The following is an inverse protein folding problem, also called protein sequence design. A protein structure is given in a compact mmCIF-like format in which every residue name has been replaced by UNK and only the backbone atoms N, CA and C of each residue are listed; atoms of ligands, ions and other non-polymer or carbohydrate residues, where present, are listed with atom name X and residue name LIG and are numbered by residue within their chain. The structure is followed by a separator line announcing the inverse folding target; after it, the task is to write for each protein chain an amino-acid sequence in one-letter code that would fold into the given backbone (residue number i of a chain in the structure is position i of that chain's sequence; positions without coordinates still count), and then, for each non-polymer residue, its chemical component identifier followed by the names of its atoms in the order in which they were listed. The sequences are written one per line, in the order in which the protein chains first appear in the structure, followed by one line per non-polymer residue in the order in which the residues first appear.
data_IF_948044349184
#
_entry.id   IF_948044349184
#
_cell.length_a   1.000
_cell.length_b   1.000
_cell.length_c   1.000
_cell.angle_alpha   90.00
_cell.angle_beta   90.00
_cell.angle_gamma   90.00
#
_symmetry.space_group_name_H-M   'P 1'
#
loop_
_entity.id
_entity.type
_entity.pdbx_description
1 polymer ?
#
# COMPACT_ATOMS: atom_id res chain seq x y z
N UNK A 1 1.87 16.92 30.13
CA UNK A 1 1.15 17.98 30.87
C UNK A 1 0.49 17.40 32.27
N UNK A 2 -0.40 16.06 31.93
CA UNK A 2 -1.48 15.66 33.18
C UNK A 2 -0.40 15.06 33.78
N UNK A 3 0.60 14.75 33.86
CA UNK A 3 1.56 14.03 34.72
C UNK A 3 2.22 14.88 35.79
N UNK A 4 2.19 16.19 35.15
CA UNK A 4 3.06 17.49 35.71
C UNK A 4 1.80 18.51 36.60
N UNK A 5 1.07 18.14 36.62
CA UNK A 5 -0.27 19.08 36.59
C UNK A 5 0.02 20.66 35.96
N UNK A 6 -0.02 20.60 34.58
CA UNK A 6 0.56 21.86 34.18
C UNK A 6 0.03 21.34 32.85
N UNK A 7 -0.35 22.73 31.70
CA UNK A 7 -0.49 22.79 30.75
C UNK A 7 -0.17 22.29 29.59
N UNK A 8 -0.58 21.58 28.48
CA UNK A 8 0.61 20.90 27.32
C UNK A 8 1.45 21.78 26.86
N UNK A 9 1.04 23.23 26.66
CA UNK A 9 1.95 24.51 26.01
C UNK A 9 3.23 24.28 26.81
N UNK A 10 3.10 24.48 28.30
CA UNK A 10 4.35 24.56 29.25
C UNK A 10 5.73 23.23 28.88
N UNK A 11 4.93 22.29 28.10
CA UNK A 11 5.76 21.44 27.99
C UNK A 11 6.43 21.49 26.39
N UNK A 12 7.45 20.88 26.43
CA UNK A 12 8.49 21.18 25.44
C UNK A 12 9.05 19.42 24.75
N UNK A 13 9.65 18.68 23.72
CA UNK A 13 10.28 17.93 23.11
C UNK A 13 11.89 17.77 22.85
N UNK A 14 12.43 16.99 23.32
CA UNK A 14 13.86 17.19 23.36
C UNK A 14 14.45 15.62 23.34
N UNK A 15 15.07 15.82 22.31
CA UNK A 15 16.08 14.25 22.13
C UNK A 15 15.29 12.99 22.60
N UNK A 16 13.94 12.52 22.16
CA UNK A 16 13.63 11.72 22.78
C UNK A 16 12.49 11.59 23.98
N UNK A 17 12.37 12.73 24.67
CA UNK A 17 11.81 13.08 25.80
C UNK A 17 10.70 14.24 25.91
N UNK A 18 9.92 14.36 26.51
CA UNK A 18 9.24 15.11 26.96
C UNK A 18 10.11 15.94 28.01
N UNK A 19 9.93 17.44 28.20
CA UNK A 19 10.78 18.30 28.92
C UNK A 19 9.75 19.33 29.78
N UNK A 20 9.79 19.86 31.00
CA UNK A 20 9.13 20.79 31.48
C UNK A 20 10.48 21.57 32.74
N UNK A 21 10.94 22.56 31.90
CA UNK A 21 12.50 22.79 33.05
C UNK A 21 12.99 21.95 33.20
N UNK A 22 13.05 21.00 34.97
CA UNK A 22 14.03 20.35 35.00
C UNK A 22 13.66 18.76 34.89
N UNK A 23 12.19 18.86 34.64
CA UNK A 23 11.52 17.20 34.54
C UNK A 23 11.69 16.70 33.38
N UNK A 24 11.98 15.58 32.92
CA UNK A 24 12.07 14.62 31.70
C UNK A 24 11.53 13.51 31.72
N UNK A 25 10.89 13.34 30.71
CA UNK A 25 10.19 11.95 30.90
C UNK A 25 10.07 11.28 28.94
N UNK A 26 10.88 10.09 29.44
CA UNK A 26 10.88 9.43 27.89
C UNK A 26 9.33 9.00 27.17
N UNK A 27 9.33 9.41 25.51
CA UNK A 27 8.01 9.08 24.54
C UNK A 27 7.47 7.56 24.91
N UNK A 28 8.48 6.59 25.34
CA UNK A 28 8.13 5.43 25.67
C UNK A 28 7.27 5.25 26.80
N UNK A 29 7.75 5.78 27.83
CA UNK A 29 7.23 6.31 29.09
C UNK A 29 5.50 6.51 29.02
N UNK A 30 5.00 7.22 28.44
CA UNK A 30 3.71 7.71 28.45
C UNK A 30 3.10 7.34 26.78
N UNK A 31 3.53 6.77 26.04
CA UNK A 31 3.51 6.43 24.72
C UNK A 31 1.79 5.90 25.09
N UNK A 32 1.76 4.67 25.96
CA UNK A 32 0.41 3.99 26.20
C UNK A 32 -0.60 5.18 26.72
N UNK A 33 -0.01 6.03 27.50
CA UNK A 33 -1.25 7.03 28.14
C UNK A 33 -1.45 8.05 27.00
N UNK A 34 -1.12 8.48 26.25
CA UNK A 34 -0.84 9.46 24.53
C UNK A 34 -1.73 8.36 23.88
N UNK A 35 -2.10 7.29 23.34
CA UNK A 35 -2.74 6.48 22.89
C UNK A 35 -4.09 7.01 22.60
N UNK A 36 -4.60 7.26 24.14
CA UNK A 36 -5.89 7.55 24.40
C UNK A 36 -5.93 8.38 24.44
N UNK A 37 -5.40 9.50 23.86
CA UNK A 37 -5.82 11.12 23.57
C UNK A 37 -6.27 11.78 22.09
N UNK A 38 -6.93 12.25 22.32
CA UNK A 38 -7.08 13.60 21.22
C UNK A 38 -6.35 14.50 21.19
N UNK A 39 -4.99 14.75 20.08
CA UNK A 39 -4.37 15.85 19.99
C UNK A 39 -5.35 17.01 19.41
N UNK A 40 -5.14 18.56 19.90
CA UNK A 40 -5.74 20.00 19.50
C UNK A 40 -5.88 19.44 18.23
N UNK A 41 -6.75 20.19 17.61
CA UNK A 41 -6.75 20.62 15.97
C UNK A 41 -5.52 21.56 15.57
N UNK A 42 -5.54 22.56 16.09
CA UNK A 42 -4.50 23.62 15.87
C UNK A 42 -3.08 23.26 16.59
N UNK A 43 -2.27 22.58 16.52
CA UNK A 43 -0.69 22.26 16.90
C UNK A 43 0.02 23.28 16.45
N UNK A 44 0.92 24.53 17.38
CA UNK A 44 1.93 25.18 16.89
C UNK A 44 3.04 24.36 16.26
N UNK A 45 3.18 24.93 15.27
CA UNK A 45 4.83 24.23 14.62
C UNK A 45 5.80 25.10 15.41
N UNK A 46 6.89 24.01 15.71
CA UNK A 46 8.12 25.03 16.09
C UNK A 46 9.33 25.57 15.33
N UNK A 47 9.41 26.40 15.56
CA UNK A 47 10.42 27.66 14.70
C UNK A 47 11.49 26.75 14.21
N UNK A 48 12.09 26.79 12.79
CA UNK A 48 13.32 26.67 12.64
C UNK A 48 14.42 26.90 13.77
N UNK A 49 14.94 25.47 14.37
CA UNK A 49 16.01 26.27 14.72
C UNK A 49 17.28 26.28 13.99
N UNK A 50 18.16 26.82 14.63
CA UNK A 50 19.72 27.37 13.71
C UNK A 50 20.54 25.75 14.82
N UNK A 51 21.01 25.17 13.45
CA UNK A 51 21.67 23.69 13.84
C UNK A 51 21.35 23.19 13.44
N UNK A 52 19.83 22.48 12.93
CA UNK A 52 19.05 21.54 13.21
C UNK A 52 19.57 20.90 11.98
N UNK A 53 18.85 19.77 11.73
CA UNK A 53 19.10 19.14 10.21
C UNK A 53 18.18 19.54 8.83
N UNK A 54 17.53 20.42 8.67
CA UNK A 54 17.20 21.24 7.79
C UNK A 54 18.17 21.92 6.91
N UNK A 55 18.71 21.18 5.72
CA UNK A 55 19.67 21.94 4.87
C UNK A 55 20.76 21.18 4.72
N UNK A 56 21.37 19.88 5.88
CA UNK A 56 22.05 19.80 5.89
C UNK A 56 22.15 17.85 5.35
N UNK A 57 23.24 17.93 4.64
CA UNK A 57 23.52 16.39 4.20
C UNK A 57 23.43 15.17 5.01
N UNK A 58 22.40 14.68 5.65
CA UNK A 58 22.56 13.52 6.77
C UNK A 58 21.88 12.40 5.97
N UNK A 59 22.98 11.32 6.48
CA UNK A 59 23.02 10.18 5.90
C UNK A 59 21.87 9.49 6.61
N UNK A 60 21.15 8.71 5.52
CA UNK A 60 19.90 8.01 5.57
C UNK A 60 19.97 6.83 7.17
N UNK A 61 19.45 6.59 7.57
CA UNK A 61 19.65 5.59 8.75
C UNK A 61 19.48 3.96 8.32
N UNK A 62 18.50 4.31 6.99
CA UNK A 62 18.61 2.70 6.86
C UNK A 62 19.86 2.32 5.45
N UNK A 63 20.62 3.34 4.75
CA UNK A 63 21.31 2.85 4.09
C UNK A 63 22.19 1.21 4.39
N UNK A 64 23.12 1.42 5.69
CA UNK A 64 23.95 0.58 6.13
C UNK A 64 23.50 -1.12 5.38
N UNK A 65 21.96 -1.21 6.13
CA UNK A 65 21.07 -2.40 6.04
C UNK A 65 20.77 -2.34 4.66
N UNK A 66 20.57 -1.88 3.81
CA UNK A 66 20.36 -1.96 2.06
C UNK A 66 21.68 -2.36 1.40
N UNK A 67 22.83 -1.71 1.80
CA UNK A 67 23.98 -1.66 1.04
C UNK A 67 24.60 -3.31 1.36
N UNK A 68 24.36 -3.97 2.35
CA UNK A 68 25.07 -5.01 3.66
C UNK A 68 24.29 -6.19 3.17
N UNK A 69 22.58 -6.09 2.54
CA UNK A 69 21.85 -6.88 2.61
C UNK A 69 21.33 -7.49 3.92
N UNK A 70 21.29 -6.68 4.36
CA UNK A 70 20.39 -6.98 6.09
C UNK A 70 19.32 -6.15 6.16
N UNK A 71 18.89 -5.56 5.39
CA UNK A 71 17.68 -4.80 5.14
C UNK A 71 16.22 -6.09 4.81
N UNK A 72 15.00 -6.09 5.53
CA UNK A 72 14.00 -7.10 5.32
C UNK A 72 13.08 -6.42 4.63
N UNK A 73 12.81 -6.97 3.48
CA UNK A 73 11.69 -6.52 2.99
C UNK A 73 11.03 -7.44 3.02
N UNK A 74 9.39 -7.20 2.41
CA UNK A 74 8.40 -8.35 2.44
C UNK A 74 8.47 -9.36 2.17
N UNK A 75 9.12 -9.51 0.71
CA UNK A 75 9.44 -11.31 0.21
C UNK A 75 10.03 -12.10 1.38
N UNK A 76 10.50 -11.04 2.46
CA UNK A 76 12.04 -12.07 3.13
C UNK A 76 11.03 -12.34 4.32
N UNK A 77 9.92 -12.02 4.59
CA UNK A 77 9.11 -12.45 5.68
C UNK A 77 8.67 -14.14 5.90
N UNK A 78 9.31 -14.59 7.22
CA UNK A 78 9.09 -16.19 7.45
C UNK A 78 8.39 -16.07 8.65
N UNK A 79 7.27 -17.04 8.30
CA UNK A 79 6.15 -17.38 9.43
C UNK A 79 5.76 -18.74 9.27
N UNK A 80 6.08 -19.74 10.56
CA UNK A 80 5.80 -21.20 10.67
C UNK A 80 4.31 -21.84 9.72
N UNK A 81 4.71 -22.48 9.07
CA UNK A 81 3.81 -22.55 8.43
C UNK A 81 3.34 -22.20 6.96
N UNK A 82 4.24 -21.20 6.81
CA UNK A 82 4.06 -20.60 4.78
C UNK A 82 4.03 -21.27 3.92
N UNK A 83 3.04 -20.76 3.31
CA UNK A 83 2.45 -21.47 2.01
C UNK A 83 2.99 -20.46 0.93
N UNK A 84 3.17 -20.55 -0.26
CA UNK A 84 3.93 -19.54 -1.22
C UNK A 84 2.34 -19.36 -2.65
N UNK A 85 1.97 -18.10 -2.70
CA UNK A 85 0.67 -18.33 -3.42
C UNK A 85 1.43 -17.76 -4.88
N UNK A 86 1.28 -17.84 -6.43
CA UNK A 86 1.40 -17.46 -7.21
C UNK A 86 -0.35 -17.40 -7.94
N UNK A 87 -0.27 -16.02 -8.21
CA UNK A 87 -1.29 -14.79 -9.08
C UNK A 87 -1.79 -15.09 -10.46
N UNK A 88 -3.00 -14.85 -10.79
CA UNK A 88 -3.24 -14.56 -11.90
C UNK A 88 -4.49 -13.66 -12.22
N UNK A 89 -4.68 -12.70 -12.48
CA UNK A 89 -5.47 -11.66 -13.05
C UNK A 89 -6.58 -12.12 -14.10
N UNK A 90 -8.03 -11.70 -14.19
CA UNK A 90 -8.53 -11.39 -15.52
C UNK A 90 -8.21 -10.47 -15.82
N UNK A 91 -8.42 -9.67 -17.09
CA UNK A 91 -8.31 -8.18 -17.77
C UNK A 91 -8.85 -7.34 -17.10
N UNK A 92 -8.24 -6.26 -17.11
CA UNK A 92 -8.63 -4.63 -16.50
C UNK A 92 -9.86 -4.63 -16.59
N UNK A 93 -10.96 -4.32 -15.62
CA UNK A 93 -12.45 -3.45 -15.82
C UNK A 93 -13.62 -4.46 -15.70
N UNK A 94 -13.40 -5.84 -16.84
CA UNK A 94 -14.09 -7.18 -16.78
C UNK A 94 -14.06 -7.91 -16.95
N UNK A 95 -13.00 -8.58 -16.44
CA UNK A 95 -12.52 -9.66 -16.12
C UNK A 95 -14.00 -10.96 -15.29
N UNK A 96 -14.32 -11.87 -15.55
CA UNK A 96 -14.63 -12.97 -14.70
C UNK A 96 -14.00 -14.64 -14.90
N UNK A 97 -13.53 -14.96 -13.60
CA UNK A 97 -12.83 -16.32 -13.96
C UNK A 97 -13.92 -17.44 -14.43
N UNK A 98 -13.83 -18.22 -15.79
CA UNK A 98 -14.89 -18.77 -16.42
C UNK A 98 -14.42 -20.32 -16.48
N UNK A 99 -13.02 -20.71 -16.41
CA UNK A 99 -12.68 -21.83 -16.64
C UNK A 99 -10.89 -22.39 -15.68
N UNK A 100 -10.34 -23.11 -14.95
CA UNK A 100 -9.14 -23.40 -14.74
C UNK A 100 -9.12 -25.01 -14.72
N UNK A 101 -7.73 -25.81 -15.14
CA UNK A 101 -8.07 -27.19 -15.36
C UNK A 101 -6.98 -27.13 -14.28
N UNK A 102 -7.96 -27.42 -13.35
CA UNK A 102 -7.18 -27.99 -11.87
C UNK A 102 -6.97 -29.80 -12.03
N UNK A 103 -7.16 -30.41 -12.67
CA UNK A 103 -6.54 -31.69 -12.87
C UNK A 103 -4.82 -31.60 -13.48
N UNK A 104 -5.37 -30.61 -14.34
CA UNK A 104 -3.58 -30.16 -14.77
C UNK A 104 -2.17 -29.88 -13.75
N UNK A 105 -3.12 -28.88 -13.02
CA UNK A 105 -2.47 -28.45 -11.74
C UNK A 105 -1.67 -29.38 -10.67
N UNK A 106 -2.92 -30.34 -10.12
CA UNK A 106 -2.79 -31.42 -9.19
C UNK A 106 -1.59 -32.18 -9.75
N UNK A 107 -0.97 -32.41 -11.13
CA UNK A 107 0.37 -33.19 -10.99
C UNK A 107 1.57 -32.42 -11.05
N UNK A 108 1.42 -30.65 -10.19
CA UNK A 108 2.45 -30.46 -9.46
C UNK A 108 2.52 -30.46 -8.61
N UNK A 109 4.21 -31.08 -8.22
CA UNK A 109 4.37 -31.55 -7.26
C UNK A 109 4.57 -30.53 -6.07
N UNK A 110 4.27 -30.23 -4.69
CA UNK A 110 4.12 -29.32 -3.75
C UNK A 110 2.72 -28.00 -4.25
N UNK A 111 2.04 -28.53 -5.03
CA UNK A 111 0.59 -27.87 -4.94
C UNK A 111 -0.02 -28.23 -3.37
N UNK A 112 -0.40 -27.46 -3.12
CA UNK A 112 -1.19 -27.35 -1.32
C UNK A 112 -2.75 -27.22 -1.59
N UNK A 113 -3.20 -26.32 -2.78
CA UNK A 113 -4.52 -25.85 -3.10
C UNK A 113 -4.70 -24.57 -4.20
N UNK A 114 -5.71 -24.40 -4.16
CA UNK A 114 -6.27 -23.40 -5.62
C UNK A 114 -6.80 -22.82 -5.26
N UNK A 115 -7.40 -21.27 -5.18
CA UNK A 115 -8.37 -20.16 -4.38
C UNK A 115 -8.69 -19.57 -5.81
N UNK A 116 -9.95 -19.86 -5.73
CA UNK A 116 -10.65 -19.52 -7.16
C UNK A 116 -11.68 -17.98 -6.61
N UNK A 117 -11.67 -17.13 -7.52
CA UNK A 117 -12.15 -15.46 -6.68
C UNK A 117 -12.71 -15.03 -8.04
N UNK A 118 -14.07 -14.33 -8.23
CA UNK A 118 -14.30 -13.83 -9.95
C UNK A 118 -14.14 -13.06 -10.43
N UNK A 119 -12.12 -12.67 -9.60
CA UNK A 119 -11.79 -11.14 -10.58
C UNK A 119 -10.01 -11.97 -11.15
N UNK A 120 -9.72 -13.60 -9.90
CA UNK A 120 -8.22 -13.66 -9.94
C UNK A 120 -8.61 -15.07 -9.60
N UNK A 121 -7.24 -16.29 -9.93
CA UNK A 121 -7.18 -17.27 -9.19
C UNK A 121 -5.33 -17.23 -8.93
N UNK A 122 -5.31 -18.07 -7.58
CA UNK A 122 -4.57 -18.11 -7.11
C UNK A 122 -3.98 -20.02 -7.19
N UNK A 123 -2.60 -20.44 -7.42
CA UNK A 123 -1.91 -21.07 -6.75
C UNK A 123 -1.49 -21.36 -5.85
N UNK A 124 -1.50 -22.11 -4.72
CA UNK A 124 -1.01 -22.14 -3.21
C UNK A 124 -0.17 -23.76 -3.55
N UNK A 125 1.44 -23.47 -3.09
CA UNK A 125 1.95 -24.17 -2.79
C UNK A 125 3.11 -24.44 -1.98
N UNK A 126 4.09 -25.11 -1.76
CA UNK A 126 5.44 -25.05 -0.48
C UNK A 126 6.47 -24.40 -0.97
N UNK A 127 6.35 -23.99 -2.30
CA UNK A 127 7.52 -22.62 -2.18
C UNK A 127 6.64 -22.21 -3.42
N UNK A 128 7.46 -20.89 -3.61
CA UNK A 128 6.90 -20.15 -5.19
C UNK A 128 6.81 -20.54 -6.33
N UNK A 129 8.25 -21.32 -6.53
CA UNK A 129 7.91 -22.23 -8.38
C UNK A 129 7.38 -23.11 -7.92
N UNK A 130 6.82 -24.23 -7.00
CA UNK A 130 5.25 -25.01 -7.80
C UNK A 130 4.19 -23.67 -7.63
N UNK A 131 3.76 -23.51 -6.85
CA UNK A 131 2.59 -22.33 -7.32
C UNK A 131 2.96 -21.91 -8.74
N UNK A 132 3.70 -21.11 -9.39
CA UNK A 132 3.94 -20.52 -10.54
C UNK A 132 3.85 -21.42 -11.51
N UNK A 133 4.42 -22.54 -11.70
CA UNK A 133 4.01 -23.91 -12.53
C UNK A 133 2.83 -24.81 -12.06
N UNK A 134 1.92 -24.65 -11.16
CA UNK A 134 0.59 -24.76 -11.09
C UNK A 134 -0.12 -23.80 -11.82
N UNK A 135 -0.01 -22.62 -11.61
CA UNK A 135 -0.47 -21.31 -11.52
C UNK A 135 -0.82 -21.61 -13.55
N UNK A 136 0.57 -21.64 -13.97
CA UNK A 136 0.36 -22.11 -15.32
C UNK A 136 -0.87 -23.40 -15.94
N UNK A 137 0.05 -24.24 -15.29
CA UNK A 137 -0.84 -25.41 -15.51
C UNK A 137 -2.71 -25.73 -15.57
N UNK A 138 -2.90 -24.74 -14.76
CA UNK A 138 -4.18 -23.77 -14.30
C UNK A 138 -5.09 -23.33 -15.51
N UNK A 139 -4.04 -22.69 -16.25
CA UNK A 139 -4.50 -22.04 -17.37
C UNK A 139 -5.55 -21.35 -17.73
N UNK A 140 -5.69 -20.71 -16.68
CA UNK A 140 -7.18 -19.80 -16.32
C UNK A 140 -7.35 -19.01 -17.62
N UNK A 141 -8.86 -18.91 -17.65
CA UNK A 141 -9.46 -18.41 -18.98
C UNK A 141 -10.79 -17.11 -17.86
N UNK A 142 -10.87 -16.52 -18.58
CA UNK A 142 -11.41 -14.99 -18.08
C UNK A 142 -12.38 -14.33 -18.93
N UNK A 143 -13.47 -14.19 -18.70
CA UNK A 143 -14.34 -13.71 -19.83
C UNK A 143 -14.29 -11.86 -20.09
N UNK A 144 -14.18 -11.27 -20.99
CA UNK A 144 -14.61 -10.32 -21.30
C UNK A 144 -15.85 -9.56 -21.83
N UNK A 145 -16.35 -8.99 -20.82
CA UNK A 145 -18.21 -8.29 -21.23
C UNK A 145 -17.81 -6.74 -22.75
N UNK A 146 -16.95 -6.91 -23.16
CA UNK A 146 -16.51 -5.86 -24.37
C UNK A 146 -15.57 -5.75 -25.02
N UNK A 147 -14.85 -4.64 -25.79
CA UNK A 147 -13.62 -4.35 -25.89
C UNK A 147 -12.41 -3.89 -24.95
N UNK A 148 -11.50 -4.38 -24.80
CA UNK A 148 -10.51 -3.95 -23.80
C UNK A 148 -9.96 -2.85 -24.29
N UNK A 149 -9.61 -1.91 -23.80
CA UNK A 149 -9.24 -0.29 -23.70
C UNK A 149 -7.97 -0.57 -24.38
N UNK A 150 -7.71 -0.06 -25.74
CA UNK A 150 -5.98 0.21 -26.35
C UNK A 150 -5.47 1.26 -26.37
N UNK A 151 -4.62 2.08 -26.69
CA UNK A 151 -3.69 3.28 -26.20
C UNK A 151 -4.73 3.93 -27.41
N UNK A 152 -5.12 3.76 -28.35
CA UNK A 152 -5.95 4.59 -29.02
C UNK A 152 -7.12 5.17 -28.60
N UNK A 153 -8.10 4.07 -27.72
CA UNK A 153 -9.20 4.42 -27.12
C UNK A 153 -9.00 5.37 -25.89
N UNK A 154 -7.85 4.98 -25.29
CA UNK A 154 -7.46 5.64 -24.31
C UNK A 154 -7.06 6.86 -24.66
N UNK A 155 -6.45 7.53 -25.49
CA UNK A 155 -6.14 8.63 -26.35
C UNK A 155 -7.24 9.11 -26.78
N UNK A 156 -8.31 8.92 -27.29
CA UNK A 156 -9.01 9.59 -27.86
C UNK A 156 -9.89 10.20 -26.45
N UNK A 157 -10.25 9.03 -25.79
CA UNK A 157 -10.86 8.92 -24.43
C UNK A 157 -10.70 10.32 -23.47
N UNK A 158 -9.00 10.74 -23.19
CA UNK A 158 -8.41 11.90 -22.59
C UNK A 158 -8.40 13.07 -23.50
N UNK A 159 -8.72 13.22 -24.99
CA UNK A 159 -8.72 14.01 -25.85
C UNK A 159 -9.87 14.93 -25.15
N UNK A 160 -11.09 13.60 -25.67
CA UNK A 160 -12.28 14.39 -25.72
C UNK A 160 -12.56 14.86 -24.40
N UNK A 161 -12.25 14.28 -23.17
CA UNK A 161 -12.85 14.80 -21.67
C UNK A 161 -11.67 16.00 -21.51
N UNK A 162 -10.50 16.46 -22.38
CA UNK A 162 -10.05 17.59 -21.93
C UNK A 162 -10.68 18.56 -22.94
N UNK A 163 -11.10 18.22 -24.09
CA UNK A 163 -11.76 19.31 -25.12
C UNK A 163 -13.45 19.58 -24.30
N UNK A 164 -13.85 18.93 -23.59
CA UNK A 164 -15.28 18.78 -22.87
C UNK A 164 -14.90 19.46 -21.79
N UNK A 165 -14.03 19.70 -21.17
CA UNK A 165 -13.91 20.57 -20.01
C UNK A 165 -14.96 20.06 -18.43
N UNK A 166 -14.37 20.52 -17.67
CA UNK A 166 -15.80 20.10 -16.96
C UNK A 166 -15.55 19.24 -15.43
N UNK A 167 -13.89 18.98 -15.90
CA UNK A 167 -13.62 18.13 -14.24
C UNK A 167 -13.72 18.72 -12.57
N UNK A 168 -13.54 17.97 -11.23
CA UNK A 168 -13.50 18.43 -10.44
C UNK A 168 -12.78 19.86 -9.78
N UNK A 169 -13.10 20.56 -9.47
CA UNK A 169 -12.11 21.59 -8.91
C UNK A 169 -11.44 20.65 -8.04
N UNK A 170 -10.23 20.87 -7.64
CA UNK A 170 -9.46 21.01 -6.23
C UNK A 170 -9.19 21.48 -5.47
N UNK A 171 -9.01 23.34 -6.52
CA UNK A 171 -7.98 24.75 -5.41
C UNK A 171 -9.09 25.78 -6.46
N UNK A 172 -9.95 26.33 -5.89
CA UNK A 172 -10.80 27.37 -6.88
C UNK A 172 -10.23 28.26 -6.03
N UNK A 173 -9.09 29.44 -6.10
CA UNK A 173 -9.01 30.92 -5.81
C UNK A 173 -8.65 31.54 -6.69
N UNK A 174 -9.29 32.85 -6.92
CA UNK A 174 -9.02 33.62 -7.59
C UNK A 174 -9.63 33.73 -8.91
N UNK A 175 -9.68 34.27 -10.10
CA UNK A 175 -10.19 33.79 -11.88
C UNK A 175 -8.97 33.83 -12.35
N UNK A 176 -8.96 33.20 -12.84
CA UNK A 176 -7.24 33.06 -13.98
C UNK A 176 -7.76 33.51 -14.89
N UNK A 177 -9.32 32.77 -15.43
CA UNK A 177 -10.03 33.37 -16.89
C UNK A 177 -9.89 35.01 -17.26
N UNK A 178 -10.30 35.73 -16.14
CA UNK A 178 -10.41 37.36 -15.96
C UNK A 178 -9.23 37.97 -15.75
N UNK A 179 -7.90 36.95 -15.16
CA UNK A 179 -6.29 37.76 -14.69
C UNK A 179 -5.83 37.35 -16.16
N UNK A 180 -5.86 36.28 -17.11
CA UNK A 180 -5.52 36.30 -18.10
C UNK A 180 -5.73 36.75 -19.26
N UNK A 181 -7.06 37.74 -19.20
CA UNK A 181 -7.66 38.02 -20.23
C UNK A 181 -6.97 39.73 -20.85
N UNK A 182 -6.64 39.58 -22.23
CA UNK A 182 -6.04 40.33 -22.98
C UNK A 182 -4.46 40.12 -22.64
N UNK A 183 -4.24 39.54 -21.84
CA UNK A 183 -2.94 38.97 -21.81
C UNK A 183 -2.16 38.26 -23.29
N UNK A 184 -1.04 38.14 -23.58
CA UNK A 184 -0.22 37.89 -24.92
C UNK A 184 -0.28 36.08 -24.18
N UNK A 185 -0.92 34.89 -24.15
CA UNK A 185 -0.43 33.91 -23.49
C UNK A 185 0.00 32.85 -24.50
N UNK A 186 1.12 32.09 -23.51
CA UNK A 186 1.24 30.90 -24.39
C UNK A 186 0.85 29.81 -23.64
N UNK A 187 -0.08 28.81 -24.26
CA UNK A 187 -0.17 27.56 -24.70
C UNK A 187 0.40 26.51 -25.12
N UNK A 188 0.42 25.42 -24.68
CA UNK A 188 1.16 23.99 -24.79
C UNK A 188 0.15 22.97 -24.26
N UNK A 189 0.23 22.14 -25.18
CA UNK A 189 -0.01 20.57 -24.73
C UNK A 189 0.87 19.39 -24.42
N UNK A 190 0.85 19.22 -23.02
CA UNK A 190 2.16 17.89 -23.52
C UNK A 190 1.38 16.38 -22.81
N UNK A 191 1.73 15.85 -23.55
CA UNK A 191 0.88 14.22 -23.23
C UNK A 191 1.88 13.12 -22.80
N UNK A 192 1.39 12.19 -22.02
CA UNK A 192 2.45 11.40 -21.22
C UNK A 192 1.70 10.19 -21.74
N UNK A 193 2.43 8.97 -22.08
CA UNK A 193 2.09 8.04 -22.31
C UNK A 193 1.57 6.91 -21.05
N UNK A 194 0.48 6.19 -21.30
CA UNK A 194 0.79 5.35 -20.15
C UNK A 194 1.78 4.36 -19.82
N UNK A 195 2.57 4.45 -18.67
CA UNK A 195 3.82 3.33 -18.18
C UNK A 195 3.34 2.23 -17.22
N UNK A 196 4.07 1.16 -17.24
CA UNK A 196 3.64 0.44 -15.95
C UNK A 196 4.67 1.37 -15.17
N UNK A 197 4.21 0.93 -13.69
CA UNK A 197 5.46 1.34 -12.46
C UNK A 197 6.58 0.41 -12.18
N UNK A 198 6.53 -0.63 -12.70
CA UNK A 198 8.00 -1.67 -12.86
C UNK A 198 8.75 -1.34 -11.45
N UNK A 199 8.46 -1.27 -9.97
CA UNK A 199 9.37 -1.24 -9.07
C UNK A 199 10.34 -2.79 -9.83
N UNK A 200 11.32 -2.42 -8.62
CA UNK A 200 12.72 -3.56 -8.41
C UNK A 200 11.48 -5.07 -7.44
N UNK A 201 11.28 -4.09 -6.70
CA UNK A 201 10.31 -5.44 -5.51
C UNK A 201 8.54 -5.13 -6.30
N UNK A 202 8.48 -6.44 -6.83
CA UNK A 202 6.93 -6.53 -6.76
C UNK A 202 5.85 -6.72 -5.87
N UNK A 203 4.89 -6.37 -6.20
CA UNK A 203 3.51 -6.47 -5.31
C UNK A 203 3.64 -7.48 -4.74
N UNK A 204 4.09 -7.76 -3.41
CA UNK A 204 4.19 -8.89 -2.49
C UNK A 204 3.22 -8.62 -0.87
N UNK A 205 2.30 -9.51 -0.58
CA UNK A 205 2.15 -9.50 0.67
C UNK A 205 2.01 -11.02 1.60
N UNK A 206 2.56 -10.83 3.02
CA UNK A 206 2.37 -12.16 4.12
C UNK A 206 1.09 -11.72 4.64
N UNK A 207 0.38 -12.80 4.84
CA UNK A 207 -0.88 -12.87 5.77
C UNK A 207 -0.70 -13.82 6.80
N UNK A 208 -1.17 -14.24 8.11
CA UNK A 208 -1.65 -14.67 9.09
C UNK A 208 -2.98 -14.74 9.71
N UNK A 209 -3.28 -15.66 9.79
CA UNK A 209 -4.63 -15.78 10.78
C UNK A 209 -4.58 -16.66 12.68
N UNK A 210 -4.49 -16.01 13.17
CA UNK A 210 -3.79 -16.31 14.81
C UNK A 210 -4.99 -16.16 16.18
N UNK A 211 -5.94 -16.78 16.11
CA UNK A 211 -7.37 -16.44 16.86
C UNK A 211 -8.13 -15.76 15.64
N UNK A 212 -8.61 -14.65 16.16
CA UNK A 212 -9.77 -13.98 15.78
C UNK A 212 -8.16 -12.73 15.28
N UNK A 213 -7.49 -12.34 14.91
CA UNK A 213 -6.79 -11.59 14.67
C UNK A 213 -5.68 -11.61 13.35
N UNK A 214 -5.79 -10.95 12.48
CA UNK A 214 -4.97 -10.79 11.01
C UNK A 214 -4.07 -9.99 11.24
N UNK A 215 -3.31 -10.44 10.47
CA UNK A 215 -1.27 -10.17 10.65
C UNK A 215 -1.31 -9.75 9.02
N UNK A 216 -0.51 -8.87 8.39
CA UNK A 216 -0.35 -8.40 7.31
C UNK A 216 1.20 -7.98 7.31
N UNK A 217 2.30 -8.59 6.52
CA UNK A 217 3.67 -7.66 6.50
C UNK A 217 3.41 -7.53 4.61
N UNK A 218 3.58 -6.23 4.12
CA UNK A 218 3.43 -6.04 3.01
C UNK A 218 4.22 -4.36 3.07
N UNK A 219 5.00 -4.31 1.55
CA UNK A 219 5.62 -2.92 1.25
C UNK A 219 4.61 -2.23 0.75
N UNK A 220 4.12 -0.94 1.35
CA UNK A 220 2.47 0.10 1.48
C UNK A 220 3.51 1.25 1.71
N UNK A 221 2.52 2.17 1.03
CA UNK A 221 2.52 3.51 0.66
C UNK A 221 1.58 4.42 1.62
N UNK A 222 0.12 3.36 1.78
CA UNK A 222 -0.84 3.82 2.72
C UNK A 222 -1.40 2.62 3.61
N UNK A 223 -0.95 2.06 4.69
CA UNK A 223 -1.08 1.08 5.73
C UNK A 223 -2.19 1.30 5.89
N UNK A 224 -2.93 2.17 6.86
CA UNK A 224 -4.16 2.39 6.59
C UNK A 224 -5.38 1.77 5.73
N UNK A 225 -5.44 2.84 4.21
CA UNK A 225 -5.69 2.11 3.48
C UNK A 225 -6.12 0.64 3.00
N UNK A 226 -4.84 -0.24 3.35
CA UNK A 226 -4.49 -1.77 3.23
C UNK A 226 -5.45 -2.13 4.21
N UNK A 227 -5.65 -1.71 5.54
CA UNK A 227 -6.27 -2.18 6.83
C UNK A 227 -7.74 -2.06 6.65
N UNK A 228 -8.27 -0.68 5.87
CA UNK A 228 -9.64 -1.12 5.93
C UNK A 228 -10.34 -1.70 4.86
N UNK A 229 -9.32 -1.78 3.68
CA UNK A 229 -9.61 -3.05 2.18
C UNK A 229 -9.38 -4.05 2.95
N UNK A 230 -8.59 -4.64 3.78
CA UNK A 230 -8.40 -5.74 4.48
C UNK A 230 -9.77 -5.99 4.88
N UNK A 231 -9.76 -5.53 6.08
CA UNK A 231 -11.33 -5.40 6.66
C UNK A 231 -12.46 -5.13 5.91
N UNK A 232 -12.90 -4.33 4.94
CA UNK A 232 -13.76 -4.48 4.11
C UNK A 232 -14.20 -6.01 3.35
N UNK A 233 -12.74 -6.94 2.51
CA UNK A 233 -13.08 -7.77 2.13
C UNK A 233 -12.88 -8.82 2.78
N UNK A 234 -12.87 -8.89 4.00
CA UNK A 234 -12.81 -10.24 4.68
C UNK A 234 -14.02 -10.39 5.96
N UNK A 235 -14.48 -9.29 6.07
CA UNK A 235 -15.30 -8.96 7.41
C UNK A 235 -14.71 -8.84 8.67
N UNK A 236 -13.57 -8.69 8.99
CA UNK A 236 -12.74 -8.91 9.89
C UNK A 236 -12.54 -6.93 10.89
N UNK A 237 -12.63 -6.99 11.68
CA UNK A 237 -13.11 -5.69 12.26
C UNK A 237 -11.37 -5.16 12.27
N UNK A 238 -11.62 -3.42 11.76
CA UNK A 238 -10.54 -2.98 11.81
C UNK A 238 -9.08 -3.17 12.94
N UNK A 239 -9.65 -3.35 14.29
CA UNK A 239 -9.11 -3.46 15.52
C UNK A 239 -8.43 -4.65 15.10
N UNK A 240 -8.63 -5.75 14.66
CA UNK A 240 -8.31 -6.78 14.61
C UNK A 240 -7.20 -7.06 13.64
N UNK A 241 -6.89 -6.03 12.70
CA UNK A 241 -6.07 -6.29 11.93
C UNK A 241 -5.04 -5.21 11.79
N UNK A 242 -3.74 -6.27 12.13
CA UNK A 242 -2.46 -5.13 12.09
C UNK A 242 -1.60 -5.73 10.64
N UNK A 243 -1.37 -4.56 10.39
CA UNK A 243 -0.74 -3.97 9.05
C UNK A 243 0.71 -3.50 9.23
N UNK A 244 2.16 -4.43 8.75
CA UNK A 244 3.28 -4.29 8.72
C UNK A 244 3.77 -3.93 7.64
N UNK A 245 3.99 -2.21 8.10
CA UNK A 245 4.68 -2.01 6.81
C UNK A 245 5.94 -2.26 6.66
N UNK A 246 6.43 -2.25 5.46
CA UNK A 246 7.78 -3.22 5.16
C UNK A 246 8.67 -2.05 4.47
N UNK A 247 9.60 -2.49 4.21
CA UNK A 247 10.74 -1.85 3.41
C UNK A 247 10.07 -1.42 1.94
N UNK A 248 10.00 -0.60 1.14
CA UNK A 248 9.70 -0.40 0.05
C UNK A 248 11.04 -0.80 -1.04
N UNK A 249 11.17 -1.67 -1.74
CA UNK A 249 11.56 -1.34 -3.07
C UNK A 249 11.14 -0.84 -3.75
N UNK A 250 10.77 0.33 -3.80
CA UNK A 250 10.19 1.09 -5.29
C UNK A 250 8.65 1.15 -4.89
N UNK A 251 7.85 2.00 -5.55
CA UNK A 251 6.44 2.16 -5.52
C UNK A 251 5.91 2.77 -5.90
N UNK A 252 6.93 4.42 -6.54
CA UNK A 252 5.88 4.62 -7.38
C UNK A 252 4.16 5.16 -7.72
N UNK A 253 3.95 5.16 -6.71
CA UNK A 253 2.37 5.30 -6.64
C UNK A 253 1.78 3.91 -6.21
N UNK A 254 2.13 3.23 -7.15
CA UNK A 254 1.24 1.34 -7.34
C UNK A 254 1.28 0.94 -5.63
N UNK A 255 2.11 1.22 -4.76
CA UNK A 255 1.85 0.58 -3.63
C UNK A 255 1.03 1.17 -2.58
N UNK A 256 0.51 1.88 -3.23
CA UNK A 256 -0.99 2.76 -2.57
C UNK A 256 -2.05 1.44 -2.51
N UNK A 257 -1.67 0.84 -3.26
CA UNK A 257 -3.15 -0.12 -3.89
C UNK A 257 -2.79 -1.16 -2.77
N UNK A 258 -4.27 -1.68 -1.96
CA UNK A 258 -4.10 -2.71 -1.14
C UNK A 258 -4.46 -4.16 -1.32
N UNK A 259 -4.28 -4.26 -3.06
CA UNK A 259 -4.29 -5.56 -3.31
C UNK A 259 -3.77 -6.94 -3.01
N UNK A 260 -2.36 -6.70 -2.62
CA UNK A 260 -1.64 -7.57 -2.46
C UNK A 260 -1.76 -8.63 -0.55
N UNK A 261 -2.33 -7.09 -0.23
CA UNK A 261 -2.91 -7.22 1.36
C UNK A 261 -4.38 -8.09 1.35
N UNK A 262 -5.06 -7.60 0.28
CA UNK A 262 -6.43 -7.91 0.05
C UNK A 262 -6.13 -9.87 -0.26
N UNK A 263 -5.40 -9.93 -1.36
CA UNK A 263 -5.46 -11.39 -1.69
C UNK A 263 -4.80 -12.57 -1.10
N UNK A 264 -3.91 -11.79 -0.67
CA UNK A 264 -2.73 -12.84 0.75
C UNK A 264 -3.79 -12.94 1.91
N UNK A 265 -4.37 -11.88 2.32
CA UNK A 265 -5.61 -12.09 3.23
C UNK A 265 -6.71 -13.21 3.09
N UNK A 266 -7.32 -13.05 1.73
CA UNK A 266 -8.04 -14.20 1.53
C UNK A 266 -7.75 -15.31 1.50
N UNK A 267 -6.53 -15.59 1.10
CA UNK A 267 -5.68 -16.99 0.87
C UNK A 267 -5.41 -17.37 1.95
N UNK A 268 -4.96 -17.06 2.88
CA UNK A 268 -4.46 -17.26 4.47
C UNK A 268 -5.77 -17.64 5.10
N UNK A 269 -6.91 -16.91 5.05
CA UNK A 269 -8.26 -17.26 5.35
C UNK A 269 -8.64 -18.73 4.88
N UNK A 270 -9.17 -18.83 3.56
CA UNK A 270 -9.20 -19.81 3.06
C UNK A 270 -8.64 -21.52 3.23
N UNK A 271 -7.14 -21.41 3.20
CA UNK A 271 -6.17 -22.16 3.18
C UNK A 271 -5.47 -22.45 4.57
N UNK A 272 -6.11 -21.53 5.90
CA UNK A 272 -6.04 -21.69 6.85
C UNK A 272 -4.43 -22.09 7.61
N UNK A 273 -3.80 -21.08 6.42
CA UNK A 273 -2.10 -21.54 6.65
C UNK A 273 -1.67 -20.07 6.34
N UNK A 274 -0.11 -19.80 6.79
CA UNK A 274 0.18 -17.96 6.67
C UNK A 274 0.77 -18.08 5.07
#
# INVERSE_FOLDING_TARGET
GKRWDADWDACDTEEGFVVRGKDRIRFAEVAAEAAGLVPPDDIPLRPLRTGGIYGESVPRIDLPAKVDGTARFAGDVRVSGLVYASIRHGPFGSGALEHVDKAAADKIIGLVGVVENPRWVAAVATNWWAADKALDALAPKFASNGPLPDDASINAALTAALAAGGGKRYVDEGDPDEQLRGLDVFAAEYRVPLAVHSPMEPLTATAQVTGDRLEVWMPTQGPAIARAAVSRATGIAEEAITIYPMLVGGGFGRKISPDAAVIAAIIAIQMKRP
#
